data_IF_260441489578
#
_entry.id   IF_260441489578
#
_cell.length_a   1.000
_cell.length_b   1.000
_cell.length_c   1.000
_cell.angle_alpha   90.00
_cell.angle_beta   90.00
_cell.angle_gamma   90.00
#
_symmetry.space_group_name_H-M   'P 1'
#
loop_
_entity.id
_entity.type
_entity.pdbx_description
1 polymer ?
#
# COMPACT_ATOMS: atom_id res chain seq x y z
N UNK A 1 -10.83 8.31 -13.37
CA UNK A 1 -9.80 9.00 -12.03
C UNK A 1 -8.78 9.77 -12.41
N UNK A 2 -8.09 10.39 -11.47
CA UNK A 2 -7.45 11.09 -10.72
C UNK A 2 -5.87 10.42 -11.86
N UNK A 3 -5.17 11.28 -12.85
CA UNK A 3 -4.03 10.39 -13.52
C UNK A 3 -3.15 10.45 -12.99
N UNK A 4 -2.97 11.51 -11.39
CA UNK A 4 -1.64 11.18 -10.43
C UNK A 4 -2.18 10.59 -9.71
N UNK A 5 -3.31 10.03 -9.28
CA UNK A 5 -3.33 9.14 -8.76
C UNK A 5 -2.89 7.42 -8.61
N UNK A 6 -3.11 7.96 -10.40
CA UNK A 6 -2.98 6.27 -11.19
C UNK A 6 -1.30 6.01 -10.80
N UNK A 7 -0.72 7.26 -11.40
CA UNK A 7 0.76 7.32 -11.43
C UNK A 7 1.63 7.07 -10.27
N UNK A 8 0.82 7.55 -8.64
CA UNK A 8 1.25 7.50 -7.68
C UNK A 8 1.03 6.32 -7.62
N UNK A 9 0.16 5.60 -7.38
CA UNK A 9 -0.47 4.19 -7.22
C UNK A 9 0.50 3.25 -8.08
N UNK A 10 1.18 3.53 -9.43
CA UNK A 10 1.65 2.90 -10.47
C UNK A 10 3.40 2.40 -9.59
N UNK A 11 4.03 3.96 -9.17
CA UNK A 11 4.88 4.42 -8.89
C UNK A 11 5.32 3.35 -7.37
N UNK A 12 3.67 3.33 -6.41
CA UNK A 12 4.62 2.43 -5.23
C UNK A 12 4.33 1.13 -5.70
N UNK A 13 3.06 0.58 -6.03
CA UNK A 13 3.47 -0.86 -6.92
C UNK A 13 4.73 -1.13 -7.41
N UNK A 14 5.90 -0.27 -8.04
CA UNK A 14 6.80 -0.41 -8.50
C UNK A 14 7.95 -0.97 -7.56
N UNK A 15 7.25 -0.19 -6.34
CA UNK A 15 8.83 0.44 -5.57
C UNK A 15 8.66 -0.99 -4.41
N UNK A 16 7.02 -1.47 -4.35
CA UNK A 16 7.00 -2.31 -3.06
C UNK A 16 6.59 -3.75 -3.31
N UNK A 17 6.30 -4.12 -4.56
CA UNK A 17 5.75 -5.51 -4.84
C UNK A 17 7.16 -6.58 -4.88
N UNK A 18 8.05 -5.97 -5.14
CA UNK A 18 9.33 -7.18 -5.18
C UNK A 18 9.92 -7.38 -3.72
N UNK A 19 9.10 -6.35 -2.84
CA UNK A 19 9.46 -6.82 -1.38
C UNK A 19 8.93 -7.96 -0.83
N UNK A 20 10.00 -8.65 0.54
CA UNK A 20 8.48 -9.87 0.91
C UNK A 20 7.83 -9.20 2.10
N UNK A 21 7.09 -10.09 1.73
CA UNK A 21 5.85 -9.66 2.41
C UNK A 21 4.71 -8.52 2.40
N UNK A 22 4.68 -8.53 1.19
CA UNK A 22 3.90 -7.58 0.50
C UNK A 22 2.90 -8.24 -0.72
N UNK A 23 1.73 -7.84 -0.52
CA UNK A 23 0.70 -9.02 -1.25
C UNK A 23 -0.21 -8.11 -2.15
N UNK A 24 -0.06 -6.94 -2.09
CA UNK A 24 -0.81 -6.49 -2.93
C UNK A 24 -0.77 -4.84 -2.66
N UNK A 25 -1.51 -3.96 -3.43
CA UNK A 25 -1.62 -2.52 -3.46
C UNK A 25 -2.93 -2.36 -3.99
N UNK A 26 -3.60 -1.29 -3.61
CA UNK A 26 -4.64 -0.68 -3.99
C UNK A 26 -4.91 0.61 -3.73
N UNK A 27 -5.84 1.37 -4.41
CA UNK A 27 -6.19 2.79 -3.99
C UNK A 27 -7.73 2.79 -3.63
N UNK A 28 -7.36 3.65 -2.41
CA UNK A 28 -8.88 4.32 -1.36
C UNK A 28 -8.80 5.30 -0.74
N UNK A 29 -9.70 5.53 -0.21
CA UNK A 29 -9.91 6.72 0.09
C UNK A 29 -9.97 6.66 1.78
N UNK A 30 -9.48 7.74 2.49
CA UNK A 30 -9.36 7.71 3.35
C UNK A 30 -9.75 9.56 4.22
N UNK A 31 -11.05 10.07 5.01
CA UNK A 31 -11.43 11.20 4.79
C UNK A 31 -11.97 11.78 4.17
N UNK A 32 -12.16 11.35 3.55
CA UNK A 32 -12.70 11.91 1.90
C UNK A 32 -11.79 12.29 0.97
N UNK A 33 -10.46 11.81 1.07
CA UNK A 33 -8.97 11.89 -0.17
C UNK A 33 -9.04 10.83 -0.55
N UNK A 34 -8.16 10.68 -1.80
CA UNK A 34 -7.61 9.47 -2.13
C UNK A 34 -6.52 9.43 -1.14
N UNK A 35 -6.29 7.72 -1.40
CA UNK A 35 -5.01 7.27 -0.31
C UNK A 35 -4.24 5.94 -1.34
N UNK A 36 -3.50 5.70 -0.96
CA UNK A 36 -2.67 4.40 -1.64
C UNK A 36 -2.52 3.80 -0.41
N UNK A 37 -3.31 1.78 -0.66
CA UNK A 37 -3.11 1.13 0.27
C UNK A 37 -1.50 -0.16 0.07
N UNK A 38 -1.14 -0.59 0.99
CA UNK A 38 -0.18 -1.65 0.94
C UNK A 38 -1.10 -2.13 2.04
N UNK A 39 -1.03 -3.83 1.31
CA UNK A 39 -1.55 -5.10 2.21
C UNK A 39 -0.47 -5.75 2.37
N UNK A 40 -0.05 -6.45 3.48
CA UNK A 40 0.56 -6.95 3.87
C UNK A 40 1.01 -8.37 4.50
N UNK A 41 1.66 -9.68 4.45
CA UNK A 41 1.50 -10.79 5.13
C UNK A 41 1.85 -10.93 6.24
N UNK A 42 2.91 -9.51 6.68
CA UNK A 42 3.91 -9.29 7.59
C UNK A 42 4.25 -8.47 8.34
N UNK A 43 3.14 -8.00 9.53
CA UNK A 43 3.53 -6.54 10.07
C UNK A 43 5.17 -6.12 9.65
N UNK A 44 6.03 -6.77 10.03
CA UNK A 44 7.26 -6.45 9.72
C UNK A 44 7.82 -5.98 8.42
N UNK A 45 7.34 -6.38 7.51
CA UNK A 45 7.50 -5.50 5.51
C UNK A 45 7.00 -4.01 6.69
N UNK A 46 6.40 -3.46 7.11
CA UNK A 46 5.96 -1.88 7.23
C UNK A 46 6.46 -1.14 6.83
N UNK A 47 8.03 -1.49 7.98
CA UNK A 47 9.31 -0.82 8.21
C UNK A 47 9.53 -0.14 7.09
N UNK A 48 9.81 -1.15 6.17
CA UNK A 48 10.83 0.09 4.56
C UNK A 48 9.95 0.50 3.85
N UNK A 49 8.47 0.51 4.02
CA UNK A 49 7.75 1.36 3.09
C UNK A 49 7.59 3.00 3.67
N UNK A 50 7.09 3.89 2.32
CA UNK A 50 6.93 4.90 2.36
C UNK A 50 5.89 5.34 3.23
N UNK A 51 5.33 6.17 3.78
CA UNK A 51 4.82 7.21 4.66
C UNK A 51 3.72 7.66 2.97
N UNK A 52 4.00 8.09 2.07
CA UNK A 52 3.51 8.59 1.47
C UNK A 52 4.46 8.65 -0.06
N UNK A 53 3.67 8.97 -1.39
CA UNK A 53 3.84 8.95 -2.69
C UNK A 53 3.13 9.52 -3.30
N UNK A 54 4.04 10.60 -3.93
CA UNK A 54 3.64 12.13 -4.77
C UNK A 54 2.44 12.53 -4.25
N UNK A 55 2.64 12.68 -2.97
CA UNK A 55 2.12 13.35 -2.20
C UNK A 55 0.52 12.75 -1.22
N UNK A 56 0.07 11.63 -1.98
CA UNK A 56 -0.96 10.56 -1.59
C UNK A 56 -0.34 9.85 -0.27
N UNK A 57 -1.25 9.77 0.68
CA UNK A 57 -1.02 8.80 2.02
C UNK A 57 -0.81 7.28 1.76
N UNK A 58 0.35 6.89 2.38
CA UNK A 58 -0.07 4.78 2.08
C UNK A 58 -0.61 4.83 3.76
N UNK A 59 -1.85 4.18 3.13
CA UNK A 59 -2.10 3.11 4.20
C UNK A 59 -1.61 1.84 4.53
N UNK A 60 -1.03 1.65 5.64
CA UNK A 60 -0.45 0.25 5.36
C UNK A 60 -1.56 -0.84 6.33
N UNK A 61 -2.08 -2.21 5.59
CA UNK A 61 -3.12 -3.03 6.43
C UNK A 61 -2.47 -4.24 6.27
N UNK A 62 -2.33 -4.79 7.47
CA UNK A 62 -1.74 -6.18 7.67
C UNK A 62 -2.85 -7.29 7.37
N UNK A 63 -2.78 -7.89 6.05
CA UNK A 63 -4.14 -8.99 6.10
C UNK A 63 -4.15 -10.77 6.20
N UNK A 64 -2.30 -10.77 6.54
CA UNK A 64 -2.30 -12.29 6.78
C UNK A 64 -0.83 -12.22 7.85
N UNK A 65 -0.30 -13.27 8.45
CA UNK A 65 -1.16 -14.60 7.93
C UNK A 65 -2.38 -14.94 8.43
N UNK A 66 -3.20 -15.28 7.72
CA UNK A 66 -4.85 -16.01 8.32
C UNK A 66 -4.36 -17.83 8.54
N UNK A 67 -4.85 -17.53 10.07
CA UNK A 67 -4.98 -18.61 10.70
C UNK A 67 -5.89 -19.81 10.56
N UNK A 68 -5.85 -20.55 10.24
CA UNK A 68 -7.57 -21.85 9.99
C UNK A 68 -7.21 -22.38 10.86
N UNK A 69 -8.35 -22.29 11.95
CA UNK A 69 -8.28 -23.00 13.24
C UNK A 69 -9.59 -24.32 13.03
#
# INVERSE_FOLDING_TARGET
MDPKLEAAHRALTSKVMGRPGVTGTAIGEEGGKPCLKVYLSDKGAAESLPASVAGFRVVIEVTGPFRRL
#
